data_IF_287979088598
#
_entry.id   IF_287979088598
#
_cell.length_a   1.000
_cell.length_b   1.000
_cell.length_c   1.000
_cell.angle_alpha   90.00
_cell.angle_beta   90.00
_cell.angle_gamma   90.00
#
_symmetry.space_group_name_H-M   'P 1'
#
loop_
_entity.id
_entity.type
_entity.pdbx_description
1 polymer ?
#
# COMPACT_ATOMS: atom_id res chain seq x y z
N UNK A 1 16.91 -3.01 12.60
CA UNK A 1 15.71 -2.67 12.15
C UNK A 1 15.69 -3.04 10.61
N UNK A 2 16.15 -2.19 9.36
CA UNK A 2 15.96 -2.71 8.14
C UNK A 2 16.78 -3.65 7.64
N UNK A 3 17.84 -3.93 8.75
CA UNK A 3 19.05 -5.19 8.08
C UNK A 3 18.01 -6.91 7.91
N UNK A 4 17.42 -6.59 9.08
CA UNK A 4 16.56 -7.64 9.71
C UNK A 4 15.86 -8.05 8.83
N UNK A 5 15.13 -6.90 8.25
CA UNK A 5 13.60 -7.13 7.52
C UNK A 5 14.23 -7.67 5.95
N UNK A 6 15.34 -6.82 5.46
CA UNK A 6 15.77 -7.33 4.11
C UNK A 6 16.22 -8.38 4.41
N UNK A 7 17.16 -9.11 5.59
CA UNK A 7 17.24 -10.65 5.68
C UNK A 7 16.02 -11.68 5.59
N UNK A 8 14.90 -11.14 6.23
CA UNK A 8 13.63 -11.89 6.37
C UNK A 8 12.75 -12.20 4.97
N UNK A 9 13.10 -10.78 4.60
CA UNK A 9 12.16 -11.06 3.27
C UNK A 9 13.05 -11.87 2.10
N UNK A 10 14.67 -11.59 1.96
CA UNK A 10 15.48 -12.46 1.40
C UNK A 10 15.40 -14.02 1.70
N UNK A 11 15.00 -14.31 2.53
CA UNK A 11 14.89 -15.47 2.99
C UNK A 11 13.60 -16.50 3.17
N UNK A 12 12.60 -15.10 2.86
CA UNK A 12 11.34 -16.09 2.28
C UNK A 12 11.14 -16.07 0.67
N UNK A 13 11.69 -15.63 0.19
CA UNK A 13 11.76 -15.08 -1.34
C UNK A 13 12.98 -15.83 -2.32
N UNK A 14 12.49 -16.60 -3.65
CA UNK A 14 12.97 -16.30 -4.39
C UNK A 14 13.38 -15.51 -5.20
N UNK A 15 13.94 -14.72 -5.09
CA UNK A 15 14.23 -13.20 -5.74
C UNK A 15 15.31 -13.53 -7.50
N UNK A 16 14.98 -14.04 -8.14
CA UNK A 16 16.30 -14.31 -9.32
C UNK A 16 17.20 -13.10 -9.86
N UNK A 17 16.61 -12.07 -9.26
CA UNK A 17 17.35 -10.44 -10.11
C UNK A 17 18.54 -10.66 -8.93
N UNK A 18 18.25 -10.50 -7.68
CA UNK A 18 18.71 -10.61 -6.61
C UNK A 18 18.05 -9.80 -5.15
N UNK A 19 18.86 -9.78 -4.60
CA UNK A 19 18.21 -9.57 -3.42
C UNK A 19 17.92 -7.90 -2.97
N UNK A 20 17.01 -7.56 -2.41
CA UNK A 20 16.36 -6.16 -2.12
C UNK A 20 16.91 -5.98 -0.62
N UNK A 21 17.59 -5.01 -0.60
CA UNK A 21 18.12 -4.32 0.21
C UNK A 21 16.91 -3.18 0.58
N UNK A 22 17.08 -2.71 1.81
CA UNK A 22 15.80 -1.63 2.23
C UNK A 22 16.63 -0.79 3.44
N UNK A 23 16.62 0.30 3.29
CA UNK A 23 17.29 1.36 4.14
C UNK A 23 15.86 2.34 4.66
N UNK A 24 16.53 2.95 6.05
CA UNK A 24 15.65 3.85 6.19
C UNK A 24 16.91 4.70 6.83
N UNK A 25 16.61 6.03 6.07
CA UNK A 25 17.56 7.04 6.17
C UNK A 25 16.51 8.26 6.15
N UNK A 26 16.98 9.42 6.42
CA UNK A 26 16.91 11.28 6.09
C UNK A 26 17.03 11.70 4.61
N UNK A 27 15.82 11.53 4.15
CA UNK A 27 16.27 11.65 2.56
C UNK A 27 16.12 13.31 1.95
N UNK A 28 15.89 14.47 3.01
CA UNK A 28 15.52 15.49 2.74
C UNK A 28 14.46 16.06 2.43
N UNK A 29 13.44 14.74 1.92
CA UNK A 29 12.02 15.18 1.26
C UNK A 29 11.14 14.43 2.34
N UNK A 30 9.68 15.04 1.85
CA UNK A 30 8.88 13.45 2.56
C UNK A 30 8.95 12.70 1.20
N UNK A 31 8.95 11.37 1.01
CA UNK A 31 8.70 10.23 0.26
C UNK A 31 9.44 8.96 0.70
N UNK A 32 8.69 7.95 -0.13
CA UNK A 32 9.17 6.68 -0.06
C UNK A 32 9.22 6.01 -1.53
N UNK A 33 10.50 5.20 -1.98
CA UNK A 33 10.50 5.07 -2.77
C UNK A 33 11.50 3.63 -2.98
N UNK A 34 11.23 2.39 -4.10
CA UNK A 34 11.91 1.45 -4.72
C UNK A 34 12.59 2.40 -5.99
N UNK A 35 14.29 1.97 -5.99
CA UNK A 35 15.47 2.19 -6.62
C UNK A 35 15.73 0.90 -7.54
N UNK A 36 14.90 0.67 -8.83
CA UNK A 36 15.14 0.01 -9.63
C UNK A 36 16.77 -0.47 -9.63
N UNK A 37 17.94 0.62 -10.14
CA UNK A 37 19.30 0.36 -10.07
C UNK A 37 19.98 0.02 -9.09
N UNK A 38 19.53 0.16 -8.13
CA UNK A 38 20.61 -0.12 -6.99
C UNK A 38 19.89 -1.64 -6.27
N UNK A 39 18.51 -1.80 -6.57
CA UNK A 39 17.36 -2.80 -6.36
C UNK A 39 17.14 -2.53 -4.36
N UNK A 40 16.55 -1.19 -4.42
CA UNK A 40 16.90 -0.47 -2.76
C UNK A 40 15.41 0.49 -2.52
N UNK A 41 14.83 -0.30 -1.38
CA UNK A 41 14.00 0.58 -1.28
C UNK A 41 14.46 0.98 0.01
N UNK A 42 13.82 2.47 -0.40
CA UNK A 42 14.30 3.60 0.46
C UNK A 42 12.86 4.39 1.28
N UNK A 43 13.01 3.97 2.66
CA UNK A 43 12.31 4.97 3.54
C UNK A 43 12.37 5.76 4.54
N UNK A 44 12.15 7.07 3.71
CA UNK A 44 12.64 8.36 4.62
C UNK A 44 11.81 9.00 5.56
N UNK A 45 12.44 9.08 6.99
CA UNK A 45 11.72 9.56 8.39
C UNK A 45 11.15 10.45 7.89
N UNK A 46 11.14 11.33 7.15
CA UNK A 46 10.40 12.55 7.21
C UNK A 46 9.24 12.28 6.52
N UNK A 47 8.75 11.20 5.94
CA UNK A 47 7.69 10.38 5.30
C UNK A 47 6.67 10.16 6.75
N UNK A 48 7.49 9.45 7.80
CA UNK A 48 6.89 9.09 8.82
C UNK A 48 6.77 10.43 9.86
N UNK A 49 7.83 11.12 9.96
CA UNK A 49 7.16 12.50 10.37
C UNK A 49 5.75 13.44 10.09
N UNK A 50 5.66 13.06 8.37
CA UNK A 50 4.15 13.84 7.83
C UNK A 50 3.27 12.89 8.68
N UNK A 51 3.12 11.73 8.49
CA UNK A 51 1.89 10.93 8.77
C UNK A 51 1.83 11.46 10.31
N UNK A 52 2.89 11.40 11.12
CA UNK A 52 2.61 11.54 12.57
C UNK A 52 2.07 13.22 13.04
N UNK A 53 2.41 14.37 12.15
CA UNK A 53 1.60 15.91 11.83
C UNK A 53 0.28 15.10 11.41
N UNK A 54 0.21 14.63 10.31
CA UNK A 54 -1.30 14.63 9.84
C UNK A 54 -2.57 13.95 10.46
N UNK A 55 -2.04 12.51 11.64
CA UNK A 55 -2.53 11.75 12.40
C UNK A 55 -2.22 12.85 14.04
N UNK A 56 -1.55 13.00 14.35
CA UNK A 56 -1.50 13.52 15.58
C UNK A 56 -1.19 12.67 16.54
N UNK A 57 -0.64 10.84 16.04
CA UNK A 57 -0.39 10.16 16.93
C UNK A 57 0.16 9.19 16.30
N UNK A 58 1.10 8.48 17.24
CA UNK A 58 2.25 7.67 16.42
C UNK A 58 1.59 6.02 15.89
N UNK A 59 0.56 5.64 16.52
CA UNK A 59 -0.33 4.50 16.11
C UNK A 59 -0.72 4.43 14.80
N UNK A 60 -1.33 5.53 14.54
CA UNK A 60 -1.77 5.53 13.08
C UNK A 60 -0.84 6.21 11.79
N UNK A 61 0.30 6.66 12.16
CA UNK A 61 1.45 7.00 11.58
C UNK A 61 2.34 5.77 11.22
N UNK A 62 2.44 4.76 11.87
CA UNK A 62 2.99 3.51 12.01
C UNK A 62 2.02 2.95 11.01
N UNK A 63 1.00 2.53 11.00
CA UNK A 63 0.20 2.36 10.34
C UNK A 63 0.11 2.67 8.73
N UNK A 64 0.25 3.53 8.56
CA UNK A 64 0.23 4.44 7.21
C UNK A 64 1.21 3.78 6.75
N UNK A 65 2.53 4.29 7.60
CA UNK A 65 3.56 4.04 6.93
C UNK A 65 3.96 2.52 6.43
N UNK A 66 4.08 1.77 7.29
CA UNK A 66 3.79 0.59 6.85
C UNK A 66 3.21 0.32 5.78
N UNK A 67 1.86 0.48 5.53
CA UNK A 67 1.29 0.59 4.23
C UNK A 67 1.93 0.93 2.71
N UNK A 68 2.63 1.78 3.20
CA UNK A 68 3.85 2.70 2.39
C UNK A 68 4.68 1.78 1.91
N UNK A 69 5.37 1.01 2.92
CA UNK A 69 6.66 0.28 2.86
C UNK A 69 5.89 -1.37 2.14
N UNK A 70 4.77 -1.96 1.94
CA UNK A 70 4.35 -2.74 1.33
C UNK A 70 4.12 -2.31 -0.15
N UNK A 71 3.70 -1.35 0.13
CA UNK A 71 3.80 -0.76 -1.61
C UNK A 71 5.07 -0.51 -2.13
N UNK A 72 5.70 -0.11 -1.54
CA UNK A 72 7.15 0.03 -2.44
C UNK A 72 8.00 -1.41 -2.43
N UNK A 73 7.56 -2.20 -1.46
CA UNK A 73 8.05 -3.35 -1.23
C UNK A 73 7.47 -4.16 -2.67
N UNK A 74 6.17 -3.68 -3.24
CA UNK A 74 5.29 -4.18 -4.42
C UNK A 74 6.12 -4.07 -5.43
N UNK A 75 6.51 -2.63 -5.52
CA UNK A 75 7.36 -2.26 -6.70
C UNK A 75 8.63 -3.44 -6.62
N UNK A 76 9.38 -2.89 -6.04
CA UNK A 76 10.33 -4.00 -5.63
C UNK A 76 9.83 -5.65 -6.14
N UNK A 77 8.83 -6.39 -6.24
CA UNK A 77 8.88 -7.70 -6.17
C UNK A 77 8.07 -7.90 -7.53
N UNK A 78 7.86 -6.30 -8.33
CA UNK A 78 6.91 -6.57 -9.58
C UNK A 78 8.38 -6.61 -10.34
N UNK A 79 9.48 -5.64 -10.23
CA UNK A 79 10.76 -5.45 -10.86
C UNK A 79 11.43 -6.88 -10.56
N UNK A 80 12.14 -7.33 -9.24
CA UNK A 80 12.55 -8.68 -8.94
C UNK A 80 12.13 -10.06 -9.89
N UNK A 81 11.04 -10.16 -9.89
CA UNK A 81 10.10 -11.24 -10.29
C UNK A 81 9.68 -11.50 -11.56
N UNK A 82 10.01 -10.07 -12.38
CA UNK A 82 9.07 -9.88 -13.43
C UNK A 82 7.90 -10.06 -13.77
N UNK A 83 7.20 -9.74 -12.56
CA UNK A 83 5.69 -9.56 -12.78
C UNK A 83 5.15 -9.03 -13.89
N UNK A 84 4.22 -9.67 -14.73
CA UNK A 84 3.25 -8.83 -15.62
C UNK A 84 2.21 -7.99 -14.71
N UNK A 85 2.33 -7.09 -15.16
CA UNK A 85 1.31 -5.88 -15.24
C UNK A 85 0.50 -5.30 -16.34
N UNK A 86 -0.71 -5.55 -16.47
CA UNK A 86 -2.14 -5.73 -17.59
C UNK A 86 -2.51 -4.09 -17.14
N UNK A 87 -2.52 -3.52 -16.07
CA UNK A 87 -3.33 -1.98 -15.72
C UNK A 87 -2.23 -0.97 -15.01
N UNK A 88 -2.44 -0.63 -13.89
CA UNK A 88 -1.71 0.59 -13.57
C UNK A 88 -0.79 -0.34 -12.39
N UNK A 89 0.67 -0.05 -12.23
CA UNK A 89 1.13 -0.82 -11.40
C UNK A 89 1.11 -0.11 -10.05
N UNK A 90 0.82 0.94 -9.79
CA UNK A 90 0.17 1.69 -8.79
C UNK A 90 -0.70 0.94 -7.89
N UNK A 91 -1.90 0.59 -9.18
CA UNK A 91 -3.13 -0.45 -8.58
C UNK A 91 -2.86 -1.49 -7.73
N UNK A 92 -1.67 -2.29 -8.76
CA UNK A 92 -1.43 -3.27 -8.36
C UNK A 92 -0.81 -3.40 -6.91
N UNK A 93 0.19 -2.59 -7.18
CA UNK A 93 0.90 -2.65 -5.75
C UNK A 93 0.32 -1.93 -4.46
N UNK A 94 -0.90 -1.72 -4.64
CA UNK A 94 -1.96 -0.90 -3.58
C UNK A 94 -3.19 -2.11 -3.10
N UNK A 95 -2.70 -3.04 -4.36
CA UNK A 95 -3.92 -3.79 -4.07
C UNK A 95 -3.16 -5.40 -3.17
N UNK A 96 -1.81 -5.18 -3.51
CA UNK A 96 -0.90 -6.06 -2.76
C UNK A 96 -0.53 -5.87 -1.37
N UNK A 97 -0.44 -4.52 -1.26
CA UNK A 97 0.15 -4.07 0.27
C UNK A 97 -1.38 -4.05 0.91
N UNK A 98 -2.50 -3.77 -0.14
CA UNK A 98 -3.81 -3.83 1.03
C UNK A 98 -4.06 -5.80 1.56
N UNK A 99 -4.21 -6.63 0.16
CA UNK A 99 -3.93 -7.62 0.89
C UNK A 99 -3.00 -8.38 2.14
N UNK A 100 -1.60 -7.62 2.11
CA UNK A 100 -0.50 -7.91 3.31
C UNK A 100 -1.77 -7.06 4.44
N UNK A 101 -1.96 -6.46 4.27
CA UNK A 101 -2.30 -5.54 5.50
C UNK A 101 -3.73 -5.38 5.75
N UNK A 102 -4.19 -6.69 5.29
CA UNK A 102 -5.85 -7.72 5.77
C UNK A 102 -5.39 -8.65 6.37
N UNK A 103 -4.28 -9.59 5.78
CA UNK A 103 -3.94 -11.07 6.32
C UNK A 103 -3.10 -10.78 7.31
N UNK A 104 -2.87 -9.50 7.96
CA UNK A 104 -1.70 -9.38 9.16
C UNK A 104 -2.82 -8.46 10.27
N UNK A 105 -4.26 -8.48 9.60
CA UNK A 105 -4.87 -8.14 11.21
C UNK A 105 -5.28 -6.59 10.84
N UNK A 106 -4.64 -5.99 9.87
CA UNK A 106 -4.21 -4.32 10.20
C UNK A 106 -4.97 -3.74 8.80
N UNK A 107 -6.43 -3.91 8.35
CA UNK A 107 -6.82 -3.26 7.75
C UNK A 107 -7.17 -1.55 7.63
N UNK A 108 -6.93 -1.65 8.61
CA UNK A 108 -6.62 -0.16 8.92
C UNK A 108 -5.79 0.83 8.27
N UNK A 109 -4.38 0.56 7.92
CA UNK A 109 -3.49 0.88 7.67
C UNK A 109 -3.45 1.30 5.84
N UNK A 110 -4.13 0.55 5.03
CA UNK A 110 -4.82 0.63 3.73
C UNK A 110 -5.79 2.15 3.52
N UNK A 111 -6.88 1.89 4.60
CA UNK A 111 -7.90 3.36 4.80
C UNK A 111 -7.08 4.44 5.10
N UNK A 112 -5.96 4.15 6.43
CA UNK A 112 -5.30 5.78 6.77
C UNK A 112 -4.48 6.33 5.40
N UNK A 113 -3.52 5.08 5.12
CA UNK A 113 -2.71 5.70 3.51
C UNK A 113 -3.64 6.19 2.80
N UNK A 114 -4.74 5.58 2.11
CA UNK A 114 -6.09 6.43 1.34
C UNK A 114 -6.18 7.54 2.01
N UNK A 115 -6.40 7.90 3.03
CA UNK A 115 -6.70 9.29 3.84
C UNK A 115 -5.88 10.53 3.40
N UNK A 116 -4.63 10.20 3.71
CA UNK A 116 -3.09 10.64 3.90
C UNK A 116 -2.89 11.09 1.78
N UNK A 117 -3.53 10.13 1.02
CA UNK A 117 -3.09 10.43 -0.56
C UNK A 117 -4.03 11.20 -0.93
N UNK A 118 -5.56 11.17 -0.22
CA UNK A 118 -6.98 11.83 -0.65
C UNK A 118 -6.11 13.79 -0.11
N UNK A 119 -5.70 13.76 0.83
CA UNK A 119 -5.61 14.89 1.38
C UNK A 119 -4.18 15.48 0.75
N UNK A 120 -3.38 15.20 0.39
CA UNK A 120 -1.98 15.63 -0.82
C UNK A 120 -2.58 15.93 -1.51
N UNK A 121 -3.84 15.37 -2.50
CA UNK A 121 -4.21 15.89 -3.84
C UNK A 121 -5.82 17.10 -3.43
N UNK A 122 -5.89 17.59 -2.08
CA UNK A 122 -6.65 18.54 -1.79
C UNK A 122 -6.60 19.83 -1.84
N UNK A 123 -4.91 20.59 -2.35
CA UNK A 123 -4.37 21.43 -2.37
C UNK A 123 -3.98 21.78 -3.97
N UNK A 124 -3.92 20.63 -5.15
CA UNK A 124 -3.75 20.67 -6.26
C UNK A 124 -4.70 20.26 -7.74
N UNK A 125 -4.96 21.64 -7.80
CA UNK A 125 -5.97 21.55 -9.35
C UNK A 125 -5.01 21.33 -10.39
N UNK A 126 -3.99 20.95 -10.35
CA UNK A 126 -3.11 19.86 -11.20
C UNK A 126 -2.78 18.55 -11.06
N UNK A 127 -4.04 17.82 -11.90
CA UNK A 127 -4.07 16.54 -11.74
C UNK A 127 -2.84 15.88 -12.96
N UNK A 128 -1.58 15.89 -12.52
CA UNK A 128 -0.43 14.92 -13.13
C UNK A 128 -0.92 13.63 -13.84
N UNK A 129 -1.81 13.60 -15.08
CA UNK A 129 -2.26 12.02 -15.32
C UNK A 129 -1.00 11.45 -16.10
N UNK A 130 0.52 12.12 -15.97
CA UNK A 130 1.55 11.28 -15.62
C UNK A 130 2.50 11.04 -14.20
N UNK A 131 1.51 11.11 -13.52
CA UNK A 131 2.11 10.71 -12.15
C UNK A 131 1.69 9.61 -11.70
N UNK A 132 3.07 8.58 -11.71
CA UNK A 132 2.46 7.13 -11.40
C UNK A 132 1.31 6.75 -10.71
N UNK A 133 0.74 7.75 -9.49
CA UNK A 133 -0.05 7.41 -8.23
C UNK A 133 -1.62 8.15 -9.24
N UNK A 134 -1.95 6.98 -8.47
CA UNK A 134 -3.92 7.18 -8.92
C UNK A 134 -4.39 8.52 -8.36
N UNK A 135 -5.33 9.15 -8.98
CA UNK A 135 -5.79 9.80 -8.55
C UNK A 135 -6.93 9.99 -7.53
N UNK A 136 -6.35 10.98 -6.40
CA UNK A 136 -6.72 10.53 -4.88
C UNK A 136 -7.74 10.46 -4.14
N UNK A 137 -8.59 10.90 -4.76
CA UNK A 137 -9.90 10.06 -4.40
C UNK A 137 -10.21 8.82 -4.67
N UNK A 138 -9.86 8.17 -6.45
CA UNK A 138 -9.98 6.90 -6.86
C UNK A 138 -9.00 6.01 -5.60
N UNK A 139 -7.92 6.61 -5.16
CA UNK A 139 -6.93 5.44 -5.14
C UNK A 139 -7.58 5.16 -3.29
N UNK A 140 -8.01 6.41 -2.70
CA UNK A 140 -8.78 5.91 -1.50
C UNK A 140 -9.85 5.53 -1.35
N UNK A 141 -10.34 5.74 -2.45
CA UNK A 141 -11.99 4.73 -3.13
C UNK A 141 -11.53 2.73 -2.89
N UNK A 142 -10.29 2.95 -3.67
CA UNK A 142 -9.67 1.29 -3.76
C UNK A 142 -9.65 0.82 -2.26
N UNK A 143 -8.53 1.71 -1.77
CA UNK A 143 -8.11 1.28 -0.30
C UNK A 143 -9.06 1.30 0.43
N UNK A 144 -9.89 1.79 1.16
CA UNK A 144 -11.06 1.64 1.50
C UNK A 144 -12.00 0.30 1.11
N UNK A 145 -12.40 0.44 -0.19
CA UNK A 145 -13.09 -0.73 -0.96
C UNK A 145 -12.50 -1.80 -0.38
N UNK A 146 -10.96 -2.71 -0.93
CA UNK A 146 -10.84 -3.73 0.18
C UNK A 146 -10.23 -4.05 1.10
N UNK A 147 -9.80 -2.92 1.82
CA UNK A 147 -9.70 -2.81 3.14
C UNK A 147 -11.22 -3.39 3.72
N UNK A 148 -12.53 -3.43 3.47
CA UNK A 148 -13.51 -3.67 4.24
C UNK A 148 -14.08 -4.55 3.82
N UNK A 149 -13.77 -5.00 2.44
CA UNK A 149 -13.95 -6.29 1.52
C UNK A 149 -13.24 -7.45 2.29
N UNK A 150 -11.59 -7.29 2.83
CA UNK A 150 -11.25 -8.38 3.39
C UNK A 150 -11.46 -8.58 4.55
N UNK A 151 -12.03 -7.75 5.55
CA UNK A 151 -12.31 -7.41 6.63
C UNK A 151 -13.48 -6.33 6.92
N UNK A 152 -14.90 -7.51 6.71
CA UNK A 152 -16.15 -6.77 6.88
C UNK A 152 -16.37 -6.52 8.83
N UNK A 153 -15.60 -6.78 9.54
CA UNK A 153 -15.64 -6.52 11.05
C UNK A 153 -15.41 -5.67 11.02
N UNK A 154 -14.16 -5.28 10.46
CA UNK A 154 -13.81 -3.79 10.66
C UNK A 154 -14.75 -2.43 10.96
N UNK A 155 -16.01 -2.61 10.33
CA UNK A 155 -17.13 -2.03 10.20
C UNK A 155 -17.70 -1.71 11.43
N UNK A 156 -17.69 -3.20 12.64
CA UNK A 156 -18.39 -3.35 13.13
C UNK A 156 -17.46 -2.86 14.46
N UNK A 157 -16.61 -2.65 14.31
CA UNK A 157 -15.56 -2.22 15.27
C UNK A 157 -15.14 -0.93 15.30
N UNK A 158 -15.78 -0.19 14.07
CA UNK A 158 -15.76 1.24 13.80
C UNK A 158 -17.09 2.01 12.88
N UNK A 159 -17.87 2.22 13.76
CA UNK A 159 -19.41 2.33 13.09
C UNK A 159 -18.95 4.04 12.37
N UNK A 160 -18.78 4.14 12.96
CA UNK A 160 -18.33 6.01 12.58
C UNK A 160 -17.87 5.98 10.81
N UNK A 161 -17.16 4.37 10.69
CA UNK A 161 -16.75 4.42 9.06
C UNK A 161 -18.32 4.12 8.49
N UNK A 162 -19.05 4.01 8.54
CA UNK A 162 -19.82 3.08 8.14
C UNK A 162 -20.59 3.81 7.11
N UNK A 163 -20.35 5.19 7.13
CA UNK A 163 -21.59 6.57 6.25
C UNK A 163 -20.60 6.54 4.81
N UNK A 164 -19.09 6.56 5.33
CA UNK A 164 -17.98 6.37 4.09
C UNK A 164 -18.02 5.25 3.44
N UNK A 165 -18.01 4.25 3.96
CA UNK A 165 -18.29 3.17 3.37
C UNK A 165 -19.01 2.80 2.73
N UNK A 166 -20.42 3.15 3.03
CA UNK A 166 -21.54 3.03 2.38
C UNK A 166 -21.75 4.33 1.34
N UNK A 167 -20.94 5.07 1.35
CA UNK A 167 -20.70 6.49 -0.15
C UNK A 167 -20.12 5.33 -0.93
N UNK A 168 -18.99 4.98 -0.30
CA UNK A 168 -18.12 4.19 -1.63
C UNK A 168 -18.64 3.29 -2.48
N UNK A 169 -19.25 2.30 -1.54
CA UNK A 169 -19.91 0.94 -2.48
C UNK A 169 -21.48 1.37 -3.02
N UNK A 170 -22.07 2.53 -2.71
CA UNK A 170 -22.84 2.89 -3.23
C UNK A 170 -22.65 3.95 -4.77
N UNK A 171 -21.99 5.00 -4.94
CA UNK A 171 -21.35 5.64 -5.65
C UNK A 171 -20.70 5.02 -6.40
N UNK A 172 -19.88 3.63 -6.71
CA UNK A 172 -19.62 3.18 -7.17
C UNK A 172 -20.13 1.53 -7.92
N UNK A 173 -21.65 1.81 -7.23
CA UNK A 173 -22.11 -0.01 -6.91
C UNK A 173 -20.78 -1.21 -6.65
N UNK A 174 -20.26 -0.93 -5.92
CA UNK A 174 -19.12 -1.41 -5.64
C UNK A 174 -19.63 -3.22 -5.09
N UNK A 175 -18.95 -4.46 -5.67
CA UNK A 175 -18.96 -4.86 -4.64
C UNK A 175 -17.07 -5.47 -4.18
N UNK A 176 -16.97 -4.51 -2.82
CA UNK A 176 -15.96 -4.67 -2.08
C UNK A 176 -15.06 -6.26 -1.74
N UNK A 177 -16.86 -7.15 -1.48
CA UNK A 177 -15.47 -8.16 -1.15
C UNK A 177 -15.20 -9.08 -2.50
N UNK A 178 -16.12 -8.87 -3.29
CA UNK A 178 -15.46 -9.45 -4.77
C UNK A 178 -14.20 -8.81 -5.01
N UNK A 179 -14.30 -7.64 -4.98
CA UNK A 179 -12.85 -6.51 -5.94
C UNK A 179 -11.44 -7.30 -4.83
N UNK A 180 -11.99 -7.21 -3.19
CA UNK A 180 -10.74 -8.11 -2.43
C UNK A 180 -10.37 -9.20 -2.52
N UNK A 181 -11.11 -10.03 -2.89
CA UNK A 181 -11.20 -11.52 -3.75
C UNK A 181 -10.23 -11.61 -5.18
N UNK A 182 -10.40 -10.38 -5.92
CA UNK A 182 -9.88 -10.36 -6.70
C UNK A 182 -8.38 -10.32 -6.40
N UNK A 183 -7.95 -9.19 -5.27
CA UNK A 183 -6.74 -8.81 -5.46
C UNK A 183 -6.13 -9.82 -4.72
N UNK A 184 -6.47 -10.67 -4.01
CA UNK A 184 -6.57 -11.70 -2.77
C UNK A 184 -5.81 -12.98 -4.06
N UNK A 185 -6.65 -13.13 -4.83
CA UNK A 185 -6.46 -14.29 -5.80
C UNK A 185 -5.24 -14.18 -6.92
N UNK A 186 -5.27 -12.63 -6.74
CA UNK A 186 -4.21 -12.45 -7.73
C UNK A 186 -2.62 -12.23 -7.32
N UNK A 187 -2.27 -11.84 -5.57
CA UNK A 187 -1.57 -11.99 -5.17
C UNK A 187 -1.01 -13.57 -4.84
N UNK A 188 -1.73 -14.05 -4.82
CA UNK A 188 -1.57 -15.70 -4.30
C UNK A 188 -0.86 -16.23 -5.54
N UNK A 189 -1.75 -15.80 -6.83
CA UNK A 189 -0.95 -16.70 -8.14
C UNK A 189 -0.12 -16.21 -8.23
N UNK A 190 0.68 -14.62 -8.30
CA UNK A 190 1.79 -14.20 -8.52
C UNK A 190 3.07 -14.01 -7.68
N UNK A 191 2.87 -14.84 -6.60
CA UNK A 191 3.51 -14.99 -5.21
C UNK A 191 3.84 -16.29 -5.43
N UNK A 192 2.88 -17.49 -4.78
CA UNK A 192 3.15 -18.14 -4.40
C UNK A 192 3.89 -19.21 -5.15
N UNK A 193 4.56 -19.01 -6.31
CA UNK A 193 5.64 -19.89 -7.23
C UNK A 193 7.05 -19.45 -6.80
N UNK A 194 7.20 -18.14 -5.59
CA UNK A 194 8.54 -17.74 -5.16
C UNK A 194 8.83 -17.50 -4.41
N UNK A 195 7.64 -17.96 -3.04
CA UNK A 195 7.94 -18.18 -1.76
C UNK A 195 8.64 -19.62 -1.35
N UNK A 196 10.01 -19.51 -0.61
CA UNK A 196 10.99 -20.65 -0.62
C UNK A 196 9.94 -22.08 0.09
#
# INVERSE_FOLDING_TARGET
MGIDLAVSLNELLKLPKGNILISFEDCGAVNAFYDPQNVKMIMCYELFKAFLNFYGNAESAAKAYFFVFFHELGHALIDQLDLPVLGKEEDSVDGMATVIMVNAEMPEAAILAGFYFNNLQGDSQYINWFDSHSVGRQRMGNLVCWAIGGRPDFLLKNPNMMDLAQQIIQVGQRDCKAEYDQQEDAVAQLWEPYVK
#
